data_IF_196966409654
#
_entry.id   IF_196966409654
#
_cell.length_a   1.000
_cell.length_b   1.000
_cell.length_c   1.000
_cell.angle_alpha   90.00
_cell.angle_beta   90.00
_cell.angle_gamma   90.00
#
_symmetry.space_group_name_H-M   'P 1'
#
loop_
_entity.id
_entity.type
_entity.pdbx_description
1 polymer ?
#
# COMPACT_ATOMS: atom_id res chain seq x y z
N UNK A 1 7.30 23.76 -14.62
CA UNK A 1 8.03 22.78 -14.07
C UNK A 1 7.08 21.62 -13.49
N UNK A 2 7.19 20.15 -13.06
CA UNK A 2 6.12 19.61 -13.06
C UNK A 2 5.80 19.26 -11.45
N UNK A 3 4.74 19.15 -11.07
CA UNK A 3 4.54 19.62 -9.44
C UNK A 3 5.07 18.24 -8.87
N UNK A 4 5.75 17.78 -7.92
CA UNK A 4 5.75 16.60 -7.25
C UNK A 4 4.33 15.85 -6.28
N UNK A 5 4.00 14.89 -6.85
CA UNK A 5 2.81 14.24 -6.62
C UNK A 5 3.33 13.39 -5.72
N UNK A 6 2.42 13.15 -4.14
CA UNK A 6 2.49 12.63 -2.90
C UNK A 6 1.05 11.73 -2.75
N UNK A 7 1.03 10.13 -2.79
CA UNK A 7 -0.16 9.52 -2.80
C UNK A 7 0.33 8.68 -1.61
N UNK A 8 -0.95 9.01 -0.13
CA UNK A 8 -0.81 8.79 1.17
C UNK A 8 -2.23 8.16 0.85
N UNK A 9 -1.40 6.25 1.36
CA UNK A 9 -3.12 5.71 1.62
C UNK A 9 -3.14 4.85 2.89
N UNK A 10 -3.94 4.94 3.85
CA UNK A 10 -4.17 4.68 5.15
C UNK A 10 -4.84 3.16 5.07
N UNK A 11 -3.82 1.60 4.96
CA UNK A 11 -4.46 0.94 5.15
C UNK A 11 -6.32 0.15 6.08
N UNK A 12 -7.11 -0.12 6.00
CA UNK A 12 -8.02 -0.42 6.61
C UNK A 12 -8.89 0.76 7.11
N UNK A 13 -8.37 2.10 7.03
CA UNK A 13 -9.15 3.84 7.68
C UNK A 13 -10.32 3.48 7.15
N UNK A 14 -11.71 3.60 7.62
CA UNK A 14 -12.16 4.21 7.81
C UNK A 14 -12.77 5.42 7.74
N UNK A 15 -13.84 5.79 6.68
CA UNK A 15 -13.78 7.42 6.31
C UNK A 15 -14.48 8.13 7.48
N UNK A 16 -15.00 7.52 9.19
CA UNK A 16 -15.86 8.47 9.69
C UNK A 16 -14.53 8.32 11.02
N UNK A 17 -13.62 7.62 10.56
CA UNK A 17 -11.72 8.01 11.97
C UNK A 17 -11.63 8.83 11.34
N UNK A 18 -12.00 10.16 11.02
CA UNK A 18 -11.29 11.65 10.70
C UNK A 18 -12.08 12.53 12.07
N UNK A 19 -11.66 13.32 12.36
CA UNK A 19 -12.23 13.98 13.49
C UNK A 19 -12.66 15.44 12.80
N UNK A 20 -11.85 15.55 11.12
CA UNK A 20 -13.22 16.69 10.98
C UNK A 20 -14.54 16.33 10.46
N UNK A 21 -14.52 15.13 10.44
CA UNK A 21 -16.50 14.24 9.88
C UNK A 21 -17.10 14.35 11.34
N UNK A 22 -16.44 14.70 12.59
CA UNK A 22 -17.33 14.15 14.15
C UNK A 22 -17.07 13.15 14.55
N UNK A 23 -15.47 12.59 14.48
CA UNK A 23 -15.21 11.08 14.98
C UNK A 23 -15.70 11.54 16.56
N UNK A 24 -16.16 10.91 17.41
CA UNK A 24 -15.60 11.22 18.84
C UNK A 24 -14.76 11.20 19.59
N UNK A 25 -14.01 10.51 19.53
CA UNK A 25 -12.99 10.04 20.19
C UNK A 25 -11.60 9.83 19.72
N UNK A 26 -11.58 9.83 17.84
CA UNK A 26 -10.07 9.99 17.26
C UNK A 26 -9.78 11.31 16.92
N UNK A 27 -8.47 11.81 17.06
CA UNK A 27 -8.20 13.14 16.34
C UNK A 27 -7.46 12.70 15.71
N UNK A 28 -7.68 13.19 14.74
CA UNK A 28 -6.60 13.62 13.50
C UNK A 28 -5.91 14.44 13.00
N UNK A 29 -5.59 16.15 13.66
CA UNK A 29 -5.44 17.16 13.49
C UNK A 29 -4.62 17.47 12.42
N UNK A 30 -3.60 16.34 11.86
CA UNK A 30 -2.94 16.98 10.96
C UNK A 30 -3.24 16.40 9.62
N UNK A 31 -4.14 15.67 9.49
CA UNK A 31 -5.25 15.45 8.68
C UNK A 31 -6.50 16.85 8.12
N UNK A 32 -7.07 16.55 9.33
CA UNK A 32 -7.70 18.02 9.81
C UNK A 32 -7.44 19.36 9.04
N UNK A 33 -6.02 19.51 9.07
CA UNK A 33 -5.30 20.72 7.95
C UNK A 33 -4.85 20.78 7.14
N UNK A 34 -5.16 19.36 6.88
CA UNK A 34 -4.89 19.14 5.83
C UNK A 34 -6.19 19.24 4.47
N UNK A 35 -7.13 19.00 5.59
CA UNK A 35 -8.63 18.87 4.94
C UNK A 35 -8.92 20.67 4.64
N UNK A 36 -8.40 21.54 5.29
CA UNK A 36 -9.06 23.18 5.41
C UNK A 36 -8.39 23.63 4.93
N UNK A 37 -7.04 23.07 4.27
CA UNK A 37 -6.17 24.07 3.35
C UNK A 37 -6.00 23.30 2.00
N UNK A 38 -6.68 22.07 2.04
CA UNK A 38 -7.12 21.70 0.88
C UNK A 38 -8.72 21.53 -0.02
N UNK A 39 -8.80 19.94 -0.24
CA UNK A 39 -10.42 19.76 -0.79
C UNK A 39 -10.38 18.29 0.14
N UNK A 40 -11.56 18.09 1.01
CA UNK A 40 -12.13 17.48 1.55
C UNK A 40 -13.15 16.33 0.56
N UNK A 41 -13.24 15.38 0.20
CA UNK A 41 -14.07 14.78 -0.67
C UNK A 41 -15.07 13.65 0.48
N UNK A 42 -16.14 14.28 0.73
CA UNK A 42 -17.20 13.32 1.92
C UNK A 42 -17.57 12.28 1.38
N UNK A 43 -17.50 12.09 -0.02
CA UNK A 43 -18.20 11.09 -0.70
C UNK A 43 -17.11 9.92 -1.18
N UNK A 44 -16.18 9.70 -1.32
CA UNK A 44 -15.06 8.90 -1.86
C UNK A 44 -15.64 7.66 -1.38
N UNK A 45 -15.18 6.59 -2.51
CA UNK A 45 -15.63 5.37 -2.01
C UNK A 45 -14.63 4.16 -2.96
N UNK A 46 -14.67 3.20 -2.30
CA UNK A 46 -13.50 2.23 -2.62
C UNK A 46 -14.01 1.30 -3.80
N UNK A 47 -14.21 0.90 -4.73
CA UNK A 47 -14.29 -0.17 -5.75
C UNK A 47 -14.60 -1.63 -5.19
N UNK A 48 -13.65 -2.10 -3.94
CA UNK A 48 -13.62 -2.65 -3.17
C UNK A 48 -13.19 -3.08 -1.82
N UNK A 49 -13.82 -2.85 -0.61
CA UNK A 49 -12.81 -2.70 0.25
C UNK A 49 -12.13 -4.17 1.12
N UNK A 50 -11.32 -4.18 -0.17
CA UNK A 50 -10.51 -5.34 0.01
C UNK A 50 -9.28 -5.01 -0.15
N UNK A 51 -8.31 -5.52 0.26
CA UNK A 51 -6.59 -4.81 -0.01
C UNK A 51 -6.29 -5.29 -1.33
N UNK A 52 -6.43 -6.21 -2.00
CA UNK A 52 -5.69 -6.62 -3.43
C UNK A 52 -6.46 -6.13 -4.61
N UNK A 53 -8.49 -6.18 -4.59
CA UNK A 53 -8.81 -5.57 -5.34
C UNK A 53 -8.61 -4.27 -5.32
N UNK A 54 -8.97 -3.29 -4.25
CA UNK A 54 -8.77 -2.25 -3.74
C UNK A 54 -7.47 -1.19 -4.84
N UNK A 55 -6.62 -2.19 -4.56
CA UNK A 55 -4.77 -1.98 -4.91
C UNK A 55 -5.15 -1.70 -6.51
N UNK A 56 -5.39 -3.20 -6.80
CA UNK A 56 -5.36 -3.00 -8.42
C UNK A 56 -6.24 -2.08 -8.94
N UNK A 57 -7.26 -1.73 -8.62
CA UNK A 57 -8.45 -0.29 -8.53
C UNK A 57 -7.10 0.65 -8.71
N UNK A 58 -6.68 0.79 -7.77
CA UNK A 58 -5.67 2.17 -7.80
C UNK A 58 -3.87 2.47 -8.54
N UNK A 59 -3.70 1.15 -8.74
CA UNK A 59 -2.48 1.20 -9.37
C UNK A 59 -2.61 0.72 -11.13
N UNK A 60 -4.03 0.32 -11.23
CA UNK A 60 -4.32 0.16 -12.59
C UNK A 60 -5.57 1.02 -13.37
N UNK A 61 -6.38 1.99 -12.82
CA UNK A 61 -7.23 3.03 -12.91
C UNK A 61 -8.72 2.43 -13.24
N UNK A 62 -8.49 0.73 -13.21
CA UNK A 62 -9.51 -0.32 -13.69
C UNK A 62 -10.23 -0.61 -12.46
N UNK A 63 -12.14 -0.73 -13.05
CA UNK A 63 -12.77 -1.32 -12.41
C UNK A 63 -12.71 -2.56 -12.48
N UNK A 64 -13.14 -3.74 -11.45
CA UNK A 64 -13.09 -4.75 -10.95
C UNK A 64 -13.48 -5.23 -12.52
N UNK A 65 -14.28 -5.73 -12.76
CA UNK A 65 -14.45 -6.06 -13.93
C UNK A 65 -13.43 -6.61 -14.96
N UNK A 66 -12.72 -5.46 -15.61
CA UNK A 66 -12.10 -5.51 -15.78
C UNK A 66 -10.51 -5.54 -15.57
N UNK A 67 -9.62 -5.32 -13.81
CA UNK A 67 -8.73 -6.03 -14.00
C UNK A 67 -9.10 -7.36 -13.19
N UNK A 68 -9.97 -7.88 -13.25
CA UNK A 68 -10.55 -9.42 -13.06
C UNK A 68 -10.40 -9.78 -11.58
N UNK A 69 -10.46 -8.70 -10.45
CA UNK A 69 -10.12 -9.17 -9.02
C UNK A 69 -11.03 -8.17 -8.45
N UNK A 70 -11.88 -9.32 -8.24
CA UNK A 70 -13.64 -9.34 -6.89
C UNK A 70 -13.46 -9.61 -5.76
N UNK A 71 -11.91 -10.43 -5.20
CA UNK A 71 -12.25 -10.33 -3.81
C UNK A 71 -11.17 -10.96 -3.51
N UNK A 72 -10.80 -11.05 -2.02
CA UNK A 72 -9.53 -11.40 -1.85
C UNK A 72 -8.70 -13.14 -2.69
N UNK A 73 -7.89 -12.59 -3.46
CA UNK A 73 -6.89 -13.88 -3.70
C UNK A 73 -5.63 -13.89 -4.03
N UNK A 74 -4.99 -14.40 -2.87
CA UNK A 74 -3.13 -13.91 -2.78
C UNK A 74 -2.69 -15.16 -3.52
N UNK A 75 -1.36 -14.83 -3.82
CA UNK A 75 -0.42 -15.49 -5.13
C UNK A 75 -0.91 -15.42 -6.50
N UNK A 76 -1.89 -15.00 -6.84
CA UNK A 76 -2.35 -14.63 -8.39
C UNK A 76 -1.41 -13.60 -8.66
N UNK A 77 -0.65 -13.46 -10.23
CA UNK A 77 0.06 -12.85 -10.61
C UNK A 77 -0.58 -11.87 -11.00
N UNK A 78 -0.16 -10.15 -11.26
CA UNK A 78 -0.24 -9.25 -11.54
C UNK A 78 0.40 -9.10 -13.08
N UNK A 79 -0.30 -9.16 -13.95
CA UNK A 79 0.06 -8.47 -15.32
C UNK A 79 -0.97 -8.20 -15.34
N UNK A 80 -0.21 -6.64 -15.61
CA UNK A 80 -1.39 -5.46 -16.02
C UNK A 80 -0.14 -4.49 -16.98
N UNK A 81 -0.78 -4.48 -18.41
CA UNK A 81 0.31 -3.73 -19.31
C UNK A 81 0.72 -2.22 -18.67
N UNK A 82 -0.75 -1.44 -18.37
CA UNK A 82 -0.96 0.09 -18.10
C UNK A 82 -0.74 -0.33 -16.26
N UNK A 83 -0.01 0.51 -15.76
CA UNK A 83 -0.32 0.86 -14.31
C UNK A 83 0.58 2.85 -14.04
N UNK A 84 -0.34 2.95 -13.00
CA UNK A 84 0.07 4.49 -12.60
C UNK A 84 1.42 5.13 -12.41
N UNK A 85 2.20 4.14 -11.65
CA UNK A 85 3.50 4.29 -11.40
C UNK A 85 3.76 4.38 -12.83
N UNK A 86 3.61 3.43 -13.92
CA UNK A 86 4.53 3.22 -15.26
C UNK A 86 4.28 4.77 -16.29
N UNK A 87 2.88 5.06 -16.12
CA UNK A 87 2.31 6.03 -16.90
C UNK A 87 3.26 7.22 -16.57
N UNK A 88 3.04 7.82 -15.01
CA UNK A 88 4.39 8.25 -14.31
C UNK A 88 5.43 8.48 -14.71
N UNK A 89 6.01 7.08 -14.98
CA UNK A 89 7.37 6.88 -14.94
C UNK A 89 7.53 7.66 -16.48
N UNK A 90 6.42 7.28 -17.58
CA UNK A 90 6.47 7.55 -18.93
C UNK A 90 6.23 9.02 -19.45
N UNK A 91 5.26 9.68 -17.97
CA UNK A 91 5.52 11.16 -18.28
C UNK A 91 7.18 11.95 -17.43
N UNK A 92 7.82 11.09 -17.29
CA UNK A 92 9.32 11.80 -16.99
C UNK A 92 9.43 11.88 -15.51
N UNK A 93 8.31 11.52 -14.59
CA UNK A 93 8.43 11.57 -13.10
C UNK A 93 9.37 10.03 -12.43
N UNK A 94 10.24 10.40 -11.43
CA UNK A 94 10.68 9.12 -10.97
C UNK A 94 9.45 8.91 -9.73
N UNK A 95 9.34 7.39 -9.55
CA UNK A 95 8.38 6.98 -9.07
C UNK A 95 8.42 6.10 -7.34
N UNK A 96 8.03 6.10 -7.05
CA UNK A 96 8.32 5.13 -5.30
C UNK A 96 7.50 4.42 -4.76
N UNK A 97 7.26 3.84 -4.24
CA UNK A 97 6.39 3.10 -3.27
C UNK A 97 7.10 2.46 -2.21
N UNK A 98 6.49 2.99 -1.03
CA UNK A 98 7.20 2.73 0.86
C UNK A 98 5.64 2.28 1.23
N UNK A 99 6.07 0.91 1.47
CA UNK A 99 4.95 0.41 2.62
C UNK A 99 4.17 -0.51 1.89
N UNK A 100 3.40 -0.57 2.03
CA UNK A 100 2.28 -2.13 2.14
C UNK A 100 1.72 -1.95 0.37
N UNK A 101 2.61 -2.84 -0.94
CA UNK A 101 2.01 -3.08 -1.63
C UNK A 101 0.84 -4.20 -2.25
N UNK A 102 0.92 -5.32 -1.62
CA UNK A 102 0.23 -6.39 -1.64
C UNK A 102 -0.16 -6.73 -3.76
N UNK A 103 1.08 -7.14 -3.86
CA UNK A 103 1.09 -8.00 -5.03
C UNK A 103 1.76 -8.52 -5.15
N UNK A 104 1.69 -10.05 -6.49
CA UNK A 104 2.05 -10.69 -6.74
C UNK A 104 2.70 -11.24 -7.96
N UNK A 105 3.77 -11.35 -8.43
CA UNK A 105 5.23 -11.71 -7.23
C UNK A 105 5.33 -10.58 -6.53
N UNK A 106 5.65 -11.12 -4.94
CA UNK A 106 6.18 -9.87 -4.40
C UNK A 106 7.52 -9.28 -4.75
N UNK A 107 7.58 -7.89 -4.74
CA UNK A 107 9.20 -7.19 -5.29
C UNK A 107 8.54 -6.73 -7.02
N UNK A 108 7.23 -7.48 -7.40
CA UNK A 108 7.26 -6.75 -9.01
C UNK A 108 6.70 -5.57 -8.63
N UNK A 109 7.56 -4.47 -9.47
CA UNK A 109 7.77 -3.05 -9.50
C UNK A 109 6.44 -2.25 -9.98
N UNK A 110 5.84 -2.88 -11.15
CA UNK A 110 4.40 -2.35 -11.38
C UNK A 110 4.43 -0.93 -11.95
N UNK A 111 5.59 -0.73 -12.47
CA UNK A 111 6.31 0.46 -12.90
C UNK A 111 6.53 1.72 -12.08
N UNK A 112 6.86 1.13 -10.74
CA UNK A 112 7.76 1.81 -10.17
C UNK A 112 9.51 1.80 -10.33
N UNK A 113 9.93 2.93 -9.72
CA UNK A 113 11.83 2.88 -9.90
C UNK A 113 12.21 2.02 -8.94
N UNK A 114 11.44 2.34 -7.64
CA UNK A 114 12.12 1.91 -6.51
C UNK A 114 10.50 1.72 -5.70
N UNK A 115 10.63 0.37 -4.68
CA UNK A 115 10.47 -0.33 -3.72
C UNK A 115 10.92 -0.30 -2.46
N UNK A 116 10.46 -0.01 -1.52
CA UNK A 116 10.73 0.02 0.14
C UNK A 116 9.29 -0.81 1.02
N UNK A 117 9.10 -1.95 0.83
CA UNK A 117 8.19 -2.86 1.55
C UNK A 117 7.86 -3.24 2.87
N UNK A 118 6.40 -2.86 3.29
CA UNK A 118 5.92 -3.06 4.39
C UNK A 118 4.86 -4.21 3.99
N UNK A 119 5.11 -5.19 3.79
CA UNK A 119 4.06 -6.16 3.24
C UNK A 119 3.85 -7.43 3.94
N UNK A 120 5.16 -7.57 5.22
CA UNK A 120 5.50 -8.35 5.96
C UNK A 120 4.35 -9.31 7.01
N UNK A 121 3.69 -8.66 7.56
CA UNK A 121 3.54 -8.98 8.75
C UNK A 121 2.01 -10.49 8.69
N UNK A 122 1.51 -10.07 7.53
CA UNK A 122 0.33 -11.15 7.08
C UNK A 122 1.03 -12.27 6.72
N UNK A 123 1.71 -12.06 5.72
CA UNK A 123 2.36 -12.35 4.72
C UNK A 123 3.36 -13.63 6.19
N UNK A 124 4.41 -12.89 6.70
CA UNK A 124 5.60 -14.10 7.22
C UNK A 124 4.58 -14.86 8.01
N UNK A 125 3.40 -14.81 8.74
CA UNK A 125 2.49 -15.74 9.96
C UNK A 125 1.99 -16.65 8.25
N UNK A 126 1.73 -16.66 7.05
CA UNK A 126 1.47 -16.91 6.43
C UNK A 126 2.33 -18.04 6.29
N UNK A 127 3.69 -17.58 5.63
CA UNK A 127 5.25 -18.14 5.26
C UNK A 127 5.35 -19.08 6.48
N UNK A 128 5.72 -18.95 7.40
CA UNK A 128 6.24 -19.00 8.28
C UNK A 128 6.13 -20.79 8.78
N UNK A 129 4.83 -21.66 8.27
CA UNK A 129 4.27 -22.72 7.88
C UNK A 129 4.96 -23.26 6.56
N UNK A 130 4.90 -22.88 5.83
CA UNK A 130 5.49 -23.37 4.40
C UNK A 130 7.15 -23.55 4.14
N UNK A 131 7.86 -22.62 4.84
CA UNK A 131 9.11 -22.24 4.62
C UNK A 131 9.57 -21.93 5.87
N UNK A 132 10.71 -22.90 6.47
CA UNK A 132 11.44 -22.71 7.52
C UNK A 132 12.84 -21.95 7.24
N UNK A 133 12.91 -21.26 6.27
CA UNK A 133 13.63 -20.00 6.13
C UNK A 133 13.47 -18.93 5.99
N UNK A 134 14.73 -18.20 6.87
CA UNK A 134 14.68 -16.79 6.94
C UNK A 134 14.45 -15.66 5.78
N UNK A 135 14.45 -16.54 4.34
CA UNK A 135 14.71 -15.82 3.22
C UNK A 135 13.38 -15.14 2.75
N UNK A 136 12.67 -15.97 3.69
CA UNK A 136 11.06 -15.81 3.50
C UNK A 136 10.62 -14.50 3.97
N UNK A 137 11.04 -13.45 5.03
CA UNK A 137 10.66 -12.99 5.81
C UNK A 137 11.48 -11.73 5.03
N UNK A 138 12.73 -11.63 4.49
CA UNK A 138 13.80 -10.64 3.91
C UNK A 138 13.30 -10.46 2.63
N UNK A 139 12.82 -10.66 2.19
CA UNK A 139 11.89 -10.79 0.35
C UNK A 139 11.04 -10.15 0.86
N UNK A 140 10.02 -10.19 1.73
CA UNK A 140 8.74 -9.21 1.74
C UNK A 140 8.58 -7.85 2.90
N UNK A 141 9.81 -7.90 3.83
CA UNK A 141 9.81 -6.64 4.20
C UNK A 141 10.90 -6.33 4.50
N UNK A 142 11.26 -5.06 3.89
CA UNK A 142 12.54 -3.98 4.05
C UNK A 142 12.42 -3.59 5.48
N UNK A 143 11.23 -2.59 5.71
CA UNK A 143 11.05 -1.82 6.96
C UNK A 143 11.40 -2.81 8.38
N UNK A 144 11.35 -3.61 8.71
CA UNK A 144 11.28 -4.74 9.66
C UNK A 144 12.74 -4.89 9.84
N UNK A 145 13.44 -5.31 8.50
CA UNK A 145 14.75 -5.55 8.81
C UNK A 145 15.86 -4.65 9.19
N UNK A 146 15.72 -2.87 8.41
CA UNK A 146 15.83 -1.80 8.82
C UNK A 146 15.98 -1.68 10.53
N UNK A 147 14.87 -1.50 10.38
CA UNK A 147 14.12 -1.39 11.90
C UNK A 147 15.22 -2.31 13.17
N UNK A 148 15.14 -3.74 12.99
CA UNK A 148 15.91 -4.43 13.44
C UNK A 148 17.83 -4.12 13.41
N UNK A 149 18.28 -3.65 12.13
CA UNK A 149 19.48 -3.16 12.33
C UNK A 149 20.07 -1.67 12.86
N UNK A 150 18.65 -1.36 12.52
CA UNK A 150 18.93 0.25 13.28
C UNK A 150 19.01 0.06 14.77
N UNK A 151 18.24 -1.20 15.41
CA UNK A 151 17.83 -1.05 17.11
C UNK A 151 19.10 -1.64 17.67
N UNK A 152 19.27 -2.97 16.99
CA UNK A 152 20.58 -4.34 17.65
C UNK A 152 19.41 -4.56 18.53
N UNK A 153 18.53 -4.62 18.83
CA UNK A 153 17.83 -4.88 19.92
C UNK A 153 16.87 -6.50 19.58
N UNK A 154 16.86 -7.11 20.32
CA UNK A 154 15.96 -8.09 20.71
C UNK A 154 14.33 -7.53 20.35
N UNK A 155 14.03 -7.08 20.00
CA UNK A 155 12.82 -6.79 18.87
C UNK A 155 12.17 -8.01 19.05
N UNK A 156 11.59 -8.73 20.34
CA UNK A 156 10.36 -9.78 20.53
C UNK A 156 9.04 -9.18 19.37
N UNK A 157 9.10 -9.84 18.33
CA UNK A 157 7.81 -9.79 17.36
C UNK A 157 6.78 -10.27 18.77
N UNK A 158 5.96 -9.52 18.51
CA UNK A 158 4.49 -9.50 19.23
C UNK A 158 3.66 -10.48 18.25
#
# INVERSE_FOLDING_TARGET
>A
MKPNILLITVDQMRADCLSILGHPAVETPYLDQLAEGGVLFSNAYTATPSCIPARAALLTGMGQASHGRVGYADKVPWNYERTLPGELANAGYHTQCIGKMHVYPTRKLMGFHNIELHDGYMHYKRFKHQTNTLESFEYCDDYLIWLRDKKRSTARCW
#
